data_IF_697177829883
#
_entry.id   IF_697177829883
#
_cell.length_a   1.000
_cell.length_b   1.000
_cell.length_c   1.000
_cell.angle_alpha   90.00
_cell.angle_beta   90.00
_cell.angle_gamma   90.00
#
_symmetry.space_group_name_H-M   'P 1'
#
loop_
_entity.id
_entity.type
_entity.pdbx_description
1 polymer ?
#
# COMPACT_ATOMS: atom_id res chain seq x y z
N UNK A 1 44.51 -3.45 -1.62
CA UNK A 1 42.93 -3.90 -1.14
C UNK A 1 42.62 -5.22 -1.75
N UNK A 2 41.72 -5.97 -0.70
CA UNK A 2 42.06 -7.51 -0.90
C UNK A 2 40.60 -8.01 -2.23
N UNK A 3 41.04 -8.61 -2.85
CA UNK A 3 40.44 -8.86 -4.25
C UNK A 3 39.14 -10.49 -3.82
N UNK A 4 38.41 -9.65 -2.92
CA UNK A 4 37.23 -10.41 -2.28
C UNK A 4 35.91 -10.16 -2.90
N UNK A 5 35.41 -11.32 -2.96
CA UNK A 5 33.75 -11.25 -4.05
C UNK A 5 33.34 -10.58 -3.28
N UNK A 6 32.40 -9.50 -3.98
CA UNK A 6 31.50 -8.38 -3.17
C UNK A 6 30.40 -8.99 -2.97
N UNK A 7 29.94 -9.20 -1.54
CA UNK A 7 28.77 -9.95 -0.72
C UNK A 7 26.96 -9.54 -0.89
N UNK A 8 27.31 -8.08 -1.80
CA UNK A 8 26.16 -7.59 -2.21
C UNK A 8 25.42 -8.50 -3.41
N UNK A 9 26.87 -9.04 -4.42
CA UNK A 9 26.20 -10.17 -5.24
C UNK A 9 26.28 -11.62 -4.85
N UNK A 10 26.32 -12.27 -3.80
CA UNK A 10 25.78 -13.31 -3.07
C UNK A 10 24.55 -13.83 -2.99
N UNK A 11 23.89 -14.97 -3.48
CA UNK A 11 22.52 -15.01 -3.59
C UNK A 11 22.28 -16.22 -3.35
N UNK A 12 21.18 -16.50 -1.80
CA UNK A 12 20.28 -14.97 -1.45
C UNK A 12 21.24 -14.34 -1.05
N UNK A 13 20.20 -12.83 -0.72
CA UNK A 13 20.64 -11.76 -0.25
C UNK A 13 21.12 -12.13 1.02
N UNK A 14 22.37 -11.89 1.45
CA UNK A 14 23.13 -11.04 2.90
C UNK A 14 21.84 -10.58 3.54
N UNK A 15 21.83 -10.78 4.88
CA UNK A 15 20.99 -9.23 5.85
C UNK A 15 22.13 -8.54 6.21
N UNK A 16 21.60 -7.36 6.16
CA UNK A 16 22.20 -5.85 6.59
C UNK A 16 22.42 -6.47 7.85
N UNK A 17 21.37 -6.44 8.98
CA UNK A 17 21.53 -6.70 10.51
C UNK A 17 20.94 -7.79 10.79
N UNK A 18 20.78 -7.61 12.22
CA UNK A 18 20.55 -8.87 13.03
C UNK A 18 19.31 -8.74 12.51
N UNK A 19 17.43 -8.07 12.46
CA UNK A 19 16.45 -7.77 12.15
C UNK A 19 15.77 -8.41 11.42
N UNK A 20 16.85 -8.31 10.30
CA UNK A 20 16.15 -9.06 8.89
C UNK A 20 17.19 -10.52 8.85
N UNK A 21 18.06 -10.79 9.37
CA UNK A 21 18.70 -11.87 9.67
C UNK A 21 18.11 -12.82 11.02
N UNK A 22 19.05 -13.20 11.82
CA UNK A 22 18.99 -13.75 12.98
C UNK A 22 17.60 -13.54 13.46
N UNK A 23 17.19 -12.50 14.28
CA UNK A 23 16.09 -12.15 14.57
C UNK A 23 14.54 -12.27 13.65
N UNK A 24 15.06 -12.26 12.38
CA UNK A 24 13.60 -11.99 11.51
C UNK A 24 12.58 -12.88 11.98
N UNK A 25 12.10 -14.16 12.35
CA UNK A 25 10.89 -15.04 12.98
C UNK A 25 11.10 -14.14 13.92
N UNK A 26 11.50 -13.79 14.97
CA UNK A 26 11.05 -13.12 15.94
C UNK A 26 10.57 -11.75 15.86
N UNK A 27 11.04 -11.27 15.13
CA UNK A 27 10.20 -9.71 14.55
C UNK A 27 9.43 -9.98 13.64
N UNK A 28 9.23 -11.00 13.07
CA UNK A 28 7.98 -10.90 11.51
C UNK A 28 6.78 -10.41 12.15
N UNK A 29 6.04 -10.63 13.15
CA UNK A 29 5.05 -9.92 13.69
C UNK A 29 4.85 -8.43 13.23
N UNK A 30 6.00 -7.66 13.21
CA UNK A 30 6.10 -6.27 13.34
C UNK A 30 6.40 -5.93 12.14
N UNK A 31 6.49 -6.62 10.83
CA UNK A 31 6.26 -6.28 9.49
C UNK A 31 4.65 -5.80 9.44
N UNK A 32 3.66 -6.13 9.90
CA UNK A 32 1.96 -5.52 9.92
C UNK A 32 2.42 -4.46 10.24
N UNK A 33 3.06 -3.70 11.21
CA UNK A 33 2.99 -2.54 11.45
C UNK A 33 4.20 -1.35 11.01
N UNK A 34 5.08 -2.17 10.56
CA UNK A 34 6.42 -1.25 11.03
C UNK A 34 6.94 -1.05 9.13
N UNK A 35 6.71 -2.24 8.43
CA UNK A 35 7.34 -2.30 7.41
C UNK A 35 6.81 -1.73 6.28
N UNK A 36 7.67 -1.10 5.24
CA UNK A 36 6.62 -0.26 3.95
C UNK A 36 5.51 -0.58 3.56
N UNK A 37 5.36 -2.22 3.07
CA UNK A 37 4.11 -2.52 2.80
C UNK A 37 2.71 -2.26 3.73
N UNK A 38 2.96 -2.12 5.01
CA UNK A 38 2.55 -1.19 6.55
C UNK A 38 1.57 -0.44 6.38
N UNK A 39 2.85 0.70 6.04
CA UNK A 39 2.81 2.17 5.56
C UNK A 39 1.84 2.19 4.63
N UNK A 40 2.07 1.65 3.33
CA UNK A 40 1.40 2.06 2.18
C UNK A 40 -0.19 1.50 2.51
N UNK A 41 -0.46 0.11 3.15
CA UNK A 41 -1.94 -0.40 3.47
C UNK A 41 -2.75 0.98 4.85
N UNK A 42 -1.76 1.58 5.23
CA UNK A 42 -2.37 2.31 6.24
C UNK A 42 -2.67 3.62 5.62
N UNK A 43 -2.23 4.37 4.78
CA UNK A 43 -2.27 5.25 3.46
C UNK A 43 -3.26 4.95 3.07
N UNK A 44 -4.10 3.53 2.21
CA UNK A 44 -5.12 3.39 1.43
C UNK A 44 -6.17 3.23 2.69
N UNK A 45 -6.00 3.17 3.85
CA UNK A 45 -7.20 3.10 4.85
C UNK A 45 -7.28 4.62 5.04
N UNK A 46 -6.58 5.48 5.14
CA UNK A 46 -7.08 6.88 5.47
C UNK A 46 -7.76 7.57 4.65
N UNK A 47 -7.04 7.10 3.37
CA UNK A 47 -7.47 7.83 2.39
C UNK A 47 -8.98 7.30 1.93
N UNK A 48 -9.57 6.13 1.96
CA UNK A 48 -10.52 5.65 1.73
C UNK A 48 -11.86 6.19 2.68
N UNK A 49 -11.45 5.77 4.33
CA UNK A 49 -11.86 6.70 5.50
C UNK A 49 -12.64 7.78 5.22
N UNK A 50 -11.30 9.06 4.95
CA UNK A 50 -11.08 10.56 4.92
C UNK A 50 -12.35 10.41 3.16
N UNK A 51 -12.48 9.47 2.32
CA UNK A 51 -13.57 9.83 1.02
C UNK A 51 -14.78 9.69 1.66
N UNK A 52 -15.40 8.14 1.88
CA UNK A 52 -15.99 7.62 3.09
C UNK A 52 -17.10 9.14 3.97
N UNK A 53 -16.13 9.99 4.71
CA UNK A 53 -16.42 10.30 5.85
C UNK A 53 -16.87 12.21 4.89
N UNK A 54 -16.18 12.62 4.02
CA UNK A 54 -16.46 13.30 2.91
C UNK A 54 -17.77 13.41 1.98
N UNK A 55 -17.47 11.86 1.55
CA UNK A 55 -19.13 11.73 1.23
C UNK A 55 -20.67 11.88 2.18
N UNK A 56 -20.44 11.71 2.88
CA UNK A 56 -20.83 11.04 4.24
C UNK A 56 -21.66 12.24 4.60
N UNK A 57 -21.09 13.64 4.84
CA UNK A 57 -20.73 14.73 5.15
C UNK A 57 -21.35 15.62 4.20
N UNK A 58 -21.35 15.80 2.95
CA UNK A 58 -21.51 16.50 1.50
C UNK A 58 -21.09 17.28 1.52
N UNK A 59 -19.05 17.06 2.28
CA UNK A 59 -18.45 18.31 3.04
C UNK A 59 -18.23 19.17 1.46
N UNK A 60 -17.91 18.07 0.37
CA UNK A 60 -16.99 19.07 -0.77
C UNK A 60 -18.05 18.54 -2.16
N UNK A 61 -18.27 19.70 -3.01
CA UNK A 61 -19.57 19.84 -4.07
C UNK A 61 -19.15 18.46 -4.66
N UNK A 62 -20.50 17.93 -5.25
CA UNK A 62 -20.11 17.01 -6.14
C UNK A 62 -19.88 15.68 -5.99
N UNK A 63 -19.64 15.58 -4.08
CA UNK A 63 -19.83 14.58 -3.45
C UNK A 63 -21.33 13.95 -3.41
N UNK A 64 -21.82 12.54 -3.17
CA UNK A 64 -22.88 12.07 -2.64
C UNK A 64 -22.71 11.14 -1.45
N UNK A 65 -23.82 10.73 -0.90
CA UNK A 65 -23.95 9.78 0.38
C UNK A 65 -23.65 8.37 -0.59
N UNK A 66 -23.13 7.28 -0.08
CA UNK A 66 -22.25 6.41 -0.70
C UNK A 66 -23.39 5.42 -0.07
N UNK A 67 -23.61 4.05 -0.95
CA UNK A 67 -24.42 2.81 -0.54
C UNK A 67 -23.37 1.67 0.26
N UNK A 68 -24.20 1.34 1.19
CA UNK A 68 -23.83 0.18 1.82
C UNK A 68 -22.56 -0.85 0.91
N UNK A 69 -22.80 -0.87 -0.20
CA UNK A 69 -21.61 -2.03 -0.82
C UNK A 69 -21.01 -1.08 -1.33
N UNK A 70 -21.36 0.13 -1.77
CA UNK A 70 -19.46 1.40 -2.40
C UNK A 70 -18.97 1.29 -0.84
N UNK A 71 -19.25 1.65 0.21
CA UNK A 71 -18.62 1.64 1.32
C UNK A 71 -17.69 0.37 1.41
N UNK A 72 -18.50 -1.12 1.12
CA UNK A 72 -17.91 -1.94 1.70
C UNK A 72 -16.78 -2.34 0.13
N UNK A 73 -16.85 -1.81 -0.77
CA UNK A 73 -16.13 -1.95 -1.76
C UNK A 73 -15.16 -1.49 -1.37
N UNK A 74 -15.35 -0.11 -1.32
CA UNK A 74 -13.91 1.05 -0.58
C UNK A 74 -13.22 0.16 0.34
N UNK A 75 -13.81 0.07 1.13
CA UNK A 75 -12.65 -0.79 2.34
C UNK A 75 -12.08 -1.80 2.30
N UNK A 76 -12.60 -2.55 1.41
CA UNK A 76 -11.82 -4.13 1.03
C UNK A 76 -10.36 -3.59 0.41
N UNK A 77 -10.63 -2.30 -0.20
CA UNK A 77 -9.07 -2.25 -0.97
C UNK A 77 -8.13 -1.79 -0.34
N UNK A 78 -7.89 -1.25 1.23
CA UNK A 78 -6.79 -2.00 2.19
C UNK A 78 -6.91 -2.73 3.04
N UNK A 79 -7.97 -3.69 2.86
CA UNK A 79 -7.85 -4.72 3.97
C UNK A 79 -7.80 -6.48 2.86
N UNK A 80 -8.02 -6.04 1.52
CA UNK A 80 -7.07 -6.87 0.19
C UNK A 80 -5.94 -6.53 -0.15
N UNK A 81 -4.71 -5.45 0.10
CA UNK A 81 -3.61 -5.08 0.02
C UNK A 81 -2.25 -6.02 0.29
N UNK A 82 -2.50 -7.51 -0.64
CA UNK A 82 -1.68 -8.48 -0.44
C UNK A 82 -0.41 -8.13 -1.36
N UNK A 83 0.31 -9.29 -1.83
CA UNK A 83 1.43 -9.32 -2.51
C UNK A 83 1.50 -8.72 -3.77
N UNK A 84 0.16 -9.04 -4.61
CA UNK A 84 -0.18 -8.79 -5.81
C UNK A 84 -0.61 -7.04 -5.93
N UNK A 85 -1.01 -6.49 -4.58
CA UNK A 85 -1.19 -5.36 -4.61
C UNK A 85 0.09 -4.51 -4.37
N UNK A 86 0.82 -4.83 -3.10
CA UNK A 86 2.31 -4.58 -3.25
C UNK A 86 2.86 -4.08 -4.44
N UNK A 87 2.94 -4.96 -5.11
CA UNK A 87 3.58 -5.11 -6.87
C UNK A 87 2.99 -3.86 -7.40
N UNK A 88 1.62 -4.16 -7.66
CA UNK A 88 1.00 -2.82 -8.68
C UNK A 88 1.56 -1.87 -7.96
N UNK A 89 1.43 -1.32 -6.74
CA UNK A 89 1.88 0.22 -5.92
C UNK A 89 2.84 0.17 -6.51
N UNK A 90 4.23 -0.73 -6.08
CA UNK A 90 5.10 -0.28 -6.35
C UNK A 90 5.72 -0.14 -7.77
N UNK A 91 4.70 -0.61 -9.42
CA UNK A 91 5.26 0.17 -10.38
C UNK A 91 4.63 1.03 -10.61
N UNK A 92 3.18 1.73 -10.39
CA UNK A 92 2.25 3.21 -10.28
C UNK A 92 3.55 4.20 -9.85
N UNK A 93 4.43 3.49 -8.45
CA UNK A 93 5.14 4.25 -7.72
C UNK A 93 6.72 4.85 -8.74
N UNK A 94 6.74 3.77 -9.44
CA UNK A 94 7.76 3.71 -10.63
C UNK A 94 7.62 4.98 -11.76
N UNK A 95 6.40 4.81 -12.02
CA UNK A 95 5.78 5.84 -13.38
C UNK A 95 5.70 7.46 -12.61
N UNK A 96 5.45 7.27 -11.62
CA UNK A 96 4.52 8.37 -10.66
C UNK A 96 5.89 9.23 -9.87
N UNK A 97 7.29 8.40 -9.52
CA UNK A 97 7.87 8.95 -8.67
C UNK A 97 7.35 9.71 -7.46
N UNK A 98 6.48 8.94 -6.80
CA UNK A 98 6.03 9.37 -5.95
C UNK A 98 4.90 8.80 -5.04
N UNK A 99 5.72 8.19 -3.68
CA UNK A 99 5.08 6.94 -3.29
C UNK A 99 3.44 7.57 -2.93
N UNK A 100 2.83 8.71 -1.88
CA UNK A 100 1.86 8.90 -1.99
C UNK A 100 0.44 9.02 -3.11
N UNK A 101 1.38 9.39 -4.49
CA UNK A 101 0.41 9.88 -5.08
C UNK A 101 0.04 8.37 -6.13
N UNK A 102 0.91 7.37 -6.01
CA UNK A 102 0.74 6.30 -6.16
C UNK A 102 -0.30 5.37 -5.52
N UNK A 103 -0.60 6.07 -4.38
CA UNK A 103 -1.71 5.25 -3.68
C UNK A 103 -3.34 6.07 -4.23
N UNK A 104 -2.84 6.88 -4.03
CA UNK A 104 -4.08 8.01 -5.34
C UNK A 104 -4.72 6.94 -6.90
N UNK A 105 -3.61 6.78 -7.73
CA UNK A 105 -3.86 6.13 -8.84
C UNK A 105 -3.91 4.55 -8.33
N UNK A 106 -3.77 3.63 -7.39
CA UNK A 106 -4.18 2.80 -7.50
C UNK A 106 -5.49 2.14 -7.04
N UNK A 107 -5.60 3.36 -5.77
CA UNK A 107 -7.22 3.44 -5.69
C UNK A 107 -8.18 4.12 -6.82
N UNK A 108 -7.72 4.18 -7.65
CA UNK A 108 -8.39 4.81 -8.78
C UNK A 108 -8.67 3.23 -10.07
N UNK A 109 -7.56 3.10 -10.09
CA UNK A 109 -7.50 1.70 -10.96
C UNK A 109 -8.35 0.59 -9.99
N UNK A 110 -8.49 0.16 -8.51
CA UNK A 110 -9.53 -0.16 -8.20
C UNK A 110 -11.02 -0.29 -8.24
N UNK A 111 -11.46 1.65 -9.04
CA UNK A 111 -12.43 1.95 -8.52
C UNK A 111 -12.83 1.51 -10.10
N UNK A 112 -12.23 1.40 -11.18
CA UNK A 112 -12.38 1.38 -12.68
C UNK A 112 -13.35 0.13 -12.57
N UNK A 113 -14.73 0.46 -13.70
CA UNK A 113 -15.75 -0.07 -13.83
C UNK A 113 -16.73 -0.26 -12.71
N UNK A 114 -16.45 0.26 -11.64
CA UNK A 114 -17.62 0.14 -10.63
C UNK A 114 -18.55 1.82 -10.65
N UNK A 115 -19.52 2.06 -9.92
CA UNK A 115 -20.09 3.06 -9.53
C UNK A 115 -19.34 4.64 -9.01
N UNK A 116 -18.10 4.06 -8.47
CA UNK A 116 -17.54 4.93 -8.68
C UNK A 116 -16.13 5.75 -9.01
N UNK A 117 -16.51 5.12 -10.45
CA UNK A 117 -15.58 5.08 -11.31
C UNK A 117 -15.79 6.73 -11.59
N UNK A 118 -14.53 7.65 -11.67
CA UNK A 118 -14.47 8.98 -11.86
C UNK A 118 -14.12 9.87 -10.49
#
# INVERSE_FOLDING_TARGET
VTDWTPLAEISPPIALGPLDGRYRRTVAPLVDYLSEPALNRQRLHVEVEWFIHLCATNAVPGTRALTADEVALLRAIPADFDADGIAEHAEIERETIHDVKAIEYFIKRRLTGTSLEG
#
